data_IF_989700431011
#
_entry.id   IF_989700431011
#
_cell.length_a   1.000
_cell.length_b   1.000
_cell.length_c   1.000
_cell.angle_alpha   90.00
_cell.angle_beta   90.00
_cell.angle_gamma   90.00
#
_symmetry.space_group_name_H-M   'P 1'
#
loop_
_entity.id
_entity.type
_entity.pdbx_description
1 polymer ?
#
# COMPACT_ATOMS: atom_id res chain seq x y z
N UNK A 1 13.17 -19.06 4.37
CA UNK A 1 13.06 -18.75 4.30
C UNK A 1 12.91 -17.58 3.91
N UNK A 2 12.23 -16.94 4.44
CA UNK A 2 11.94 -16.17 4.61
C UNK A 2 11.63 -15.70 2.74
N UNK A 3 11.56 -16.46 2.15
CA UNK A 3 11.65 -15.82 1.15
C UNK A 3 10.30 -15.04 0.67
N UNK A 4 9.45 -15.04 1.90
CA UNK A 4 8.25 -14.13 1.54
C UNK A 4 8.35 -12.94 1.47
N UNK A 5 8.95 -12.64 1.37
CA UNK A 5 9.52 -10.84 1.47
C UNK A 5 9.56 -10.47 0.11
N UNK A 6 8.20 -10.27 -0.37
CA UNK A 6 8.71 -9.40 -1.94
C UNK A 6 8.45 -7.90 -2.02
N UNK A 7 8.78 -7.74 -2.57
CA UNK A 7 8.26 -5.78 -3.04
C UNK A 7 7.80 -5.55 -3.99
N UNK A 8 7.29 -4.85 -3.73
CA UNK A 8 6.26 -4.19 -4.92
C UNK A 8 6.32 -3.03 -5.47
N UNK A 9 6.17 -2.88 -6.85
CA UNK A 9 5.95 -1.27 -7.13
C UNK A 9 4.69 -0.61 -6.76
N UNK A 10 4.68 0.82 -7.05
CA UNK A 10 3.42 1.17 -7.03
C UNK A 10 2.38 0.44 -7.45
N UNK A 11 2.52 0.38 -8.69
CA UNK A 11 1.46 -0.10 -9.79
C UNK A 11 1.02 -1.65 -9.28
N UNK A 12 2.15 -2.56 -8.74
CA UNK A 12 1.87 -3.66 -8.24
C UNK A 12 0.93 -3.28 -6.82
N UNK A 13 1.61 -2.62 -6.38
CA UNK A 13 1.02 -2.02 -4.85
C UNK A 13 -0.79 -2.33 -5.14
N UNK A 14 -0.74 -1.11 -6.23
CA UNK A 14 -2.78 -0.85 -6.33
C UNK A 14 -3.29 -2.05 -7.33
N UNK A 15 -2.35 -2.70 -7.82
CA UNK A 15 -3.55 -4.08 -8.23
C UNK A 15 -3.71 -4.84 -6.91
N UNK A 16 -2.56 -4.91 -6.44
CA UNK A 16 -2.51 -5.96 -5.29
C UNK A 16 -3.66 -5.44 -4.14
N UNK A 17 -4.18 -4.21 -3.90
CA UNK A 17 -4.62 -3.49 -3.40
C UNK A 17 -6.27 -3.33 -4.23
N UNK A 18 -6.35 -3.39 -5.13
CA UNK A 18 -7.52 -3.25 -6.19
C UNK A 18 -8.22 -2.23 -6.08
N UNK A 19 -7.28 -1.02 -6.13
CA UNK A 19 -7.51 0.41 -6.19
C UNK A 19 -6.67 1.04 -7.49
N UNK A 20 -6.82 2.11 -7.81
CA UNK A 20 -6.28 3.37 -8.55
C UNK A 20 -4.98 3.37 -7.88
N UNK A 21 -3.64 3.74 -8.70
CA UNK A 21 -2.75 4.31 -8.40
C UNK A 21 -2.13 5.55 -7.70
N UNK A 22 -3.44 6.45 -8.29
CA UNK A 22 -3.63 7.80 -7.44
C UNK A 22 -4.28 7.29 -6.03
N UNK A 23 -4.80 6.37 -5.95
CA UNK A 23 -5.06 6.36 -4.70
C UNK A 23 -3.73 5.69 -3.71
N UNK A 24 -2.47 4.83 -4.17
CA UNK A 24 -1.49 5.07 -3.36
C UNK A 24 -0.62 5.95 -3.62
N UNK A 25 -0.74 7.23 -4.25
CA UNK A 25 -0.24 8.51 -4.10
C UNK A 25 -0.46 9.19 -3.20
N UNK A 26 -1.77 9.33 -3.31
CA UNK A 26 -2.64 10.61 -2.13
C UNK A 26 -2.27 9.79 -0.68
N UNK A 27 -2.53 8.55 -0.63
CA UNK A 27 -2.08 7.86 0.74
C UNK A 27 -0.77 8.30 1.18
N UNK A 28 0.15 7.63 0.11
CA UNK A 28 1.70 8.38 0.51
C UNK A 28 1.64 9.57 1.19
N UNK A 29 0.99 10.28 0.46
CA UNK A 29 1.24 12.33 0.46
C UNK A 29 0.80 12.30 1.66
N UNK A 30 -0.35 11.76 2.42
CA UNK A 30 -0.93 11.94 3.65
C UNK A 30 -0.08 11.21 4.74
N UNK A 31 1.06 10.34 4.55
CA UNK A 31 1.41 9.59 5.32
C UNK A 31 1.19 8.38 5.88
N UNK A 32 -0.17 7.77 5.46
CA UNK A 32 -0.88 7.45 5.74
C UNK A 32 -0.66 5.33 5.03
N UNK A 33 0.23 5.41 4.68
CA UNK A 33 0.54 4.04 3.79
C UNK A 33 2.15 3.89 3.70
N UNK A 34 2.72 2.65 4.57
CA UNK A 34 4.07 2.35 5.04
C UNK A 34 4.53 1.72 3.19
N UNK A 35 5.68 2.35 3.05
CA UNK A 35 6.29 2.61 2.15
C UNK A 35 7.87 3.11 2.44
N UNK A 36 8.77 2.57 1.55
CA UNK A 36 9.89 3.41 1.60
C UNK A 36 10.50 3.50 0.29
N UNK A 37 11.54 4.37 -0.14
CA UNK A 37 11.79 5.25 -1.27
C UNK A 37 13.48 4.63 -1.54
N UNK A 38 13.45 3.89 -2.74
CA UNK A 38 14.85 3.95 -3.33
C UNK A 38 14.84 4.46 -4.29
N UNK A 39 15.63 5.81 -3.66
CA UNK A 39 15.64 7.01 -5.21
C UNK A 39 15.22 7.84 -5.42
N UNK A 40 14.22 7.68 -5.91
CA UNK A 40 13.22 8.47 -6.60
C UNK A 40 12.35 7.36 -6.29
N UNK A 41 11.94 6.03 -6.14
CA UNK A 41 11.19 4.88 -6.73
C UNK A 41 10.44 4.59 -5.38
N UNK A 42 8.95 4.94 -5.15
CA UNK A 42 8.76 4.17 -4.18
C UNK A 42 8.70 2.33 -3.71
N UNK A 43 8.64 2.04 -2.75
CA UNK A 43 8.66 0.03 -2.87
C UNK A 43 7.84 0.10 -1.24
N UNK A 44 6.84 -1.02 -1.68
CA UNK A 44 6.34 -2.07 -0.77
C UNK A 44 6.58 -3.12 -0.16
N UNK A 45 6.78 -2.99 0.97
CA UNK A 45 7.00 -4.79 1.43
C UNK A 45 6.09 -5.90 1.82
N UNK A 46 5.34 -6.98 1.09
CA UNK A 46 3.67 -7.31 0.92
C UNK A 46 3.49 -7.65 2.67
N UNK A 47 4.63 -8.51 3.54
CA UNK A 47 4.48 -8.18 4.70
C UNK A 47 3.86 -7.50 5.39
N UNK A 48 4.36 -5.96 4.95
CA UNK A 48 4.22 -4.86 6.06
C UNK A 48 2.89 -4.22 5.24
N UNK A 49 2.73 -4.81 4.37
CA UNK A 49 1.13 -3.76 3.35
C UNK A 49 -0.02 -4.79 4.53
N UNK A 50 0.52 -5.49 4.14
CA UNK A 50 -1.07 -7.06 4.93
C UNK A 50 -1.15 -6.63 6.21
N UNK A 51 -0.06 -6.83 7.11
CA UNK A 51 0.02 -6.39 8.36
C UNK A 51 -0.90 -4.48 8.87
N UNK A 52 -0.79 -3.74 7.73
CA UNK A 52 -0.94 -2.43 7.58
C UNK A 52 -2.59 -2.56 7.25
N UNK A 53 -2.86 -3.16 6.27
CA UNK A 53 -4.13 -3.37 5.54
C UNK A 53 -4.98 -4.37 7.00
N UNK A 54 -4.77 -5.20 7.33
CA UNK A 54 -5.67 -5.59 8.73
C UNK A 54 -5.46 -5.22 9.66
N UNK A 55 -5.09 -3.81 9.88
CA UNK A 55 -5.03 -2.98 10.78
C UNK A 55 -6.27 -2.20 10.50
N UNK A 56 -6.46 -2.07 9.03
CA UNK A 56 -7.86 -0.90 9.07
C UNK A 56 -8.87 -1.50 9.17
N UNK A 57 -9.40 -2.85 9.66
CA UNK A 57 -10.20 -3.38 10.09
C UNK A 57 -11.27 -3.10 8.49
N UNK A 58 -12.80 -4.08 8.85
CA UNK A 58 -13.33 -3.69 8.11
C UNK A 58 -14.55 -2.56 8.00
N UNK A 59 -14.62 -1.63 6.95
CA UNK A 59 -15.20 -0.74 7.52
C UNK A 59 -14.74 0.42 7.26
N UNK A 60 -13.77 0.70 7.93
CA UNK A 60 -12.98 1.57 8.84
C UNK A 60 -12.36 2.50 6.77
N UNK A 61 -12.57 2.07 6.02
CA UNK A 61 -12.04 3.41 4.79
C UNK A 61 -13.22 3.02 3.98
N UNK A 62 -14.36 3.44 4.03
CA UNK A 62 -15.49 3.27 3.40
C UNK A 62 -15.44 4.43 3.17
N UNK A 63 -15.51 5.61 3.92
CA UNK A 63 -15.78 6.79 3.67
C UNK A 63 -14.95 7.34 2.45
N UNK A 64 -13.81 6.39 2.41
CA UNK A 64 -12.73 7.03 1.46
C UNK A 64 -13.45 6.33 0.24
N UNK A 65 -14.35 5.71 0.37
CA UNK A 65 -14.94 4.65 -0.99
C UNK A 65 -14.77 5.14 -2.47
N UNK A 66 -15.21 7.20 -2.21
CA UNK A 66 -15.13 7.59 -2.95
C UNK A 66 -13.93 7.72 -4.46
N UNK A 67 -13.03 6.63 -3.88
CA UNK A 67 -11.83 6.80 -4.75
C UNK A 67 -12.98 5.83 -5.45
#
# INVERSE_FOLDING_TARGET
>A
MPSSTKVLTVNELAEYLRVHRSTIYRLLKKGQLPGFKIGSDWRFNVEVIDEWRLRQGPGVMEEEGAD
#
